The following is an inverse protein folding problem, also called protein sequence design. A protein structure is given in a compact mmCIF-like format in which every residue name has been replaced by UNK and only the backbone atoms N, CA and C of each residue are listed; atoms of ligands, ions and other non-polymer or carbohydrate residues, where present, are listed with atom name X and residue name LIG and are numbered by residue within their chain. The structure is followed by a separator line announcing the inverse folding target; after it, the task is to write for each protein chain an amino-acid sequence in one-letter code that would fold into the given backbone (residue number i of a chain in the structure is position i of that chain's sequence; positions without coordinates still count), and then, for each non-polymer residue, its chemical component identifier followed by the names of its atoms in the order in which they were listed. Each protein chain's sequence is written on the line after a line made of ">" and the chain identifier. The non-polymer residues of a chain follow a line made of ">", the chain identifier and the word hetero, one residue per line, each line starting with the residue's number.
data_IF_641820504884
#
_entry.id   IF_641820504884
#
_cell.length_a   1.000
_cell.length_b   1.000
_cell.length_c   1.000
_cell.angle_alpha   90.00
_cell.angle_beta   90.00
_cell.angle_gamma   90.00
#
_symmetry.space_group_name_H-M   'P 1'
#
loop_
_entity.id
_entity.type
_entity.pdbx_description
1 polymer ?
#
# COMPACT_ATOMS: atom_id res chain seq x y z
N UNK A 1 -4.24 -16.97 9.59
CA UNK A 1 -6.08 -17.54 9.69
C UNK A 1 -6.82 -16.33 9.92
N UNK A 2 -7.21 -16.46 11.06
CA UNK A 2 -8.14 -15.59 11.42
C UNK A 2 -8.02 -13.86 10.47
N UNK A 3 -7.57 -13.04 9.92
CA UNK A 3 -7.30 -12.22 9.47
C UNK A 3 -7.63 -12.48 7.87
N UNK A 4 -7.57 -13.10 7.45
CA UNK A 4 -7.34 -13.68 6.20
C UNK A 4 -9.40 -14.22 5.90
N UNK A 5 -9.59 -14.66 7.14
CA UNK A 5 -11.35 -15.44 7.41
C UNK A 5 -12.05 -14.01 7.47
N UNK A 6 -12.04 -13.19 8.16
CA UNK A 6 -12.38 -11.52 8.70
C UNK A 6 -12.24 -10.95 6.73
N UNK A 7 -11.20 -11.14 6.43
CA UNK A 7 -11.27 -10.23 5.02
C UNK A 7 -12.63 -10.84 3.91
N UNK A 8 -12.25 -12.50 4.19
CA UNK A 8 -12.81 -12.76 2.70
C UNK A 8 -14.77 -12.66 3.36
N UNK A 9 -14.92 -13.11 4.66
CA UNK A 9 -16.36 -12.13 5.41
C UNK A 9 -16.82 -10.77 5.00
N UNK A 10 -15.51 -10.21 5.23
CA UNK A 10 -16.21 -8.35 5.07
C UNK A 10 -16.50 -8.48 3.53
N UNK A 11 -16.02 -9.10 2.63
CA UNK A 11 -15.90 -9.27 1.13
C UNK A 11 -17.39 -9.59 0.47
N UNK A 12 -17.54 -11.15 1.50
CA UNK A 12 -19.21 -11.78 0.67
C UNK A 12 -20.53 -11.17 1.19
N UNK A 13 -20.44 -10.77 2.86
CA UNK A 13 -21.11 -9.91 3.24
C UNK A 13 -21.19 -8.56 2.67
N UNK A 14 -20.67 -8.04 2.18
CA UNK A 14 -20.96 -6.83 1.06
C UNK A 14 -20.09 -6.79 -0.16
N UNK A 15 -21.43 -7.44 -1.50
CA UNK A 15 -21.14 -7.94 -2.47
C UNK A 15 -21.40 -6.61 -3.45
N UNK A 16 -21.79 -5.40 -3.20
CA UNK A 16 -21.86 -3.87 -3.21
C UNK A 16 -20.80 -3.34 -3.44
N UNK A 17 -20.12 -3.80 -2.64
CA UNK A 17 -18.51 -2.84 -2.54
C UNK A 17 -17.55 -3.48 -3.17
N UNK A 18 -16.82 -2.74 -4.01
CA UNK A 18 -16.24 -3.34 -5.47
C UNK A 18 -14.66 -2.99 -5.36
N UNK A 19 -14.57 -2.04 -4.21
CA UNK A 19 -13.24 -1.63 -3.98
C UNK A 19 -13.05 -1.40 -2.46
N UNK A 20 -11.70 -2.32 -2.09
CA UNK A 20 -11.25 -2.18 -0.97
C UNK A 20 -10.07 -2.29 -0.51
N UNK A 21 -9.68 -1.27 0.91
CA UNK A 21 -8.55 -0.72 0.79
C UNK A 21 -7.70 -1.46 1.73
N UNK A 22 -7.22 -2.19 1.71
CA UNK A 22 -5.95 -2.62 2.32
C UNK A 22 -4.78 -2.59 3.15
N UNK A 23 -4.93 -1.15 4.05
CA UNK A 23 -3.64 -0.10 4.63
C UNK A 23 -2.72 -0.96 5.93
N UNK A 24 -2.46 -2.13 5.43
CA UNK A 24 -2.11 -2.91 6.65
C UNK A 24 -1.17 -3.70 6.02
N UNK A 25 0.05 -4.13 6.82
CA UNK A 25 1.05 -4.93 6.07
C UNK A 25 1.87 -5.51 8.10
N UNK A 26 3.14 -6.36 7.59
CA UNK A 26 4.19 -7.19 8.54
C UNK A 26 5.42 -6.08 8.52
N UNK A 27 6.65 -6.68 9.18
CA UNK A 27 7.93 -6.43 9.14
C UNK A 27 8.97 -7.09 8.38
N UNK A 28 7.96 -8.24 8.05
CA UNK A 28 8.85 -8.81 7.11
C UNK A 28 8.63 -9.08 5.92
N UNK A 29 9.39 -9.02 4.92
CA UNK A 29 9.48 -9.27 3.90
C UNK A 29 8.83 -10.33 3.20
N UNK A 30 8.57 -10.07 1.62
CA UNK A 30 8.38 -11.08 1.02
C UNK A 30 9.21 -12.13 0.23
N UNK A 31 8.61 -13.49 0.13
CA UNK A 31 10.14 -14.29 -0.22
C UNK A 31 10.10 -13.93 -1.34
N UNK A 32 11.41 -14.85 -2.36
CA UNK A 32 11.75 -14.43 -3.59
C UNK A 32 10.74 -15.80 -4.69
N UNK A 33 10.72 -16.74 -3.95
CA UNK A 33 10.71 -17.99 -4.28
C UNK A 33 9.18 -18.68 -4.19
N UNK A 34 8.32 -17.95 -3.44
CA UNK A 34 7.34 -18.49 -2.95
C UNK A 34 6.34 -17.48 -2.34
N UNK A 35 4.94 -17.23 -2.56
CA UNK A 35 3.65 -16.41 -2.47
C UNK A 35 3.14 -16.64 -1.00
N UNK A 36 3.19 -15.71 -0.69
CA UNK A 36 2.46 -16.03 0.87
C UNK A 36 1.07 -16.36 1.07
N UNK A 37 0.88 -17.59 1.80
CA UNK A 37 -0.74 -17.55 2.43
C UNK A 37 -1.36 -16.57 2.14
N UNK A 38 -0.56 -15.71 2.61
CA UNK A 38 -2.07 -14.12 2.65
C UNK A 38 -2.14 -13.69 1.21
N UNK A 39 -1.48 -13.53 0.17
CA UNK A 39 -1.35 -12.89 -0.71
C UNK A 39 -2.19 -14.04 -1.57
N UNK A 40 -1.74 -15.01 -1.82
CA UNK A 40 -2.98 -16.11 -2.33
C UNK A 40 -4.23 -16.34 -2.00
N UNK A 41 -4.64 -16.16 -0.83
CA UNK A 41 -5.99 -16.03 -0.04
C UNK A 41 -6.40 -14.75 -0.91
N UNK A 42 -5.52 -13.41 -0.73
CA UNK A 42 -6.23 -12.27 -0.98
C UNK A 42 -6.85 -12.71 -2.79
N UNK A 43 -5.60 -13.30 -3.23
CA UNK A 43 -5.90 -13.30 -4.65
C UNK A 43 -7.28 -14.26 -5.17
N UNK A 44 -7.35 -15.20 -4.40
CA UNK A 44 -8.56 -15.91 -4.54
C UNK A 44 -9.72 -15.12 -4.32
N UNK A 45 -9.77 -14.31 -3.41
CA UNK A 45 -11.08 -13.73 -2.54
C UNK A 45 -11.27 -12.66 -3.98
N UNK A 46 -10.41 -12.15 -4.44
CA UNK A 46 -10.40 -11.00 -5.60
C UNK A 46 -11.59 -11.89 -7.02
N UNK A 47 -10.81 -12.90 -7.19
CA UNK A 47 -11.27 -14.10 -7.84
C UNK A 47 -12.74 -14.31 -8.41
N UNK A 48 -12.82 -14.71 -6.63
CA UNK A 48 -14.11 -15.39 -6.45
C UNK A 48 -15.56 -14.54 -6.41
N UNK A 49 -14.83 -12.85 -6.59
CA UNK A 49 -16.04 -12.10 -5.75
C UNK A 49 -16.09 -10.85 -6.73
N UNK A 50 -15.31 -10.56 -7.88
CA UNK A 50 -14.85 -9.82 -8.83
C UNK A 50 -14.67 -8.44 -8.00
N UNK A 51 -13.51 -8.49 -6.74
CA UNK A 51 -13.35 -7.45 -6.57
C UNK A 51 -11.97 -7.05 -6.52
N UNK A 52 -11.65 -5.47 -6.26
CA UNK A 52 -10.07 -5.01 -6.39
C UNK A 52 -9.61 -4.71 -4.92
N UNK A 53 -8.56 -5.18 -4.62
CA UNK A 53 -8.09 -4.66 -3.24
C UNK A 53 -6.87 -4.20 -3.53
N UNK A 54 -7.10 -2.75 -3.22
CA UNK A 54 -5.80 -1.90 -3.02
C UNK A 54 -4.91 -2.25 -1.67
N UNK A 55 -3.98 -2.60 -1.87
CA UNK A 55 -2.82 -2.88 -1.03
C UNK A 55 -1.61 -1.91 -0.25
N UNK A 56 -1.24 -1.83 0.26
CA UNK A 56 -0.17 -1.03 1.18
C UNK A 56 0.89 -2.13 0.57
N UNK A 57 2.44 -1.48 0.24
CA UNK A 57 4.01 -2.01 -0.20
C UNK A 57 3.84 -2.53 1.12
N UNK A 58 3.82 -1.59 2.16
CA UNK A 58 4.52 -1.76 3.50
C UNK A 58 6.09 -0.65 3.29
N UNK A 59 6.69 -0.31 4.90
CA UNK A 59 7.15 0.58 5.29
C UNK A 59 8.76 -0.14 5.75
N UNK A 60 9.91 0.94 5.73
CA UNK A 60 10.95 0.30 6.52
C UNK A 60 11.12 1.43 6.67
N UNK A 61 12.16 1.43 8.14
CA UNK A 61 12.99 2.77 8.73
C UNK A 61 14.87 2.03 8.34
N UNK A 62 14.84 1.71 7.22
CA UNK A 62 16.17 0.93 6.40
C UNK A 62 16.83 2.52 6.36
N UNK A 63 16.72 3.54 5.61
CA UNK A 63 16.80 4.52 5.45
C UNK A 63 17.74 5.66 6.91
N UNK A 64 16.93 5.86 7.82
CA UNK A 64 17.77 6.18 9.05
C UNK A 64 18.72 5.77 9.69
N UNK A 65 19.58 4.54 8.89
CA UNK A 65 20.68 3.20 8.85
C UNK A 65 21.59 3.86 7.66
N UNK A 66 20.84 4.41 6.77
CA UNK A 66 21.99 4.25 5.54
C UNK A 66 21.73 2.81 5.04
N UNK A 67 20.89 2.33 5.17
CA UNK A 67 20.40 1.24 4.86
C UNK A 67 19.63 0.38 3.70
N UNK A 68 19.79 -0.49 2.34
CA UNK A 68 19.21 -0.69 1.31
C UNK A 68 17.57 -0.74 1.58
N UNK A 69 16.45 -0.64 1.04
CA UNK A 69 15.25 -0.68 1.26
C UNK A 69 14.82 -2.05 1.12
N UNK A 70 13.86 -2.33 1.94
CA UNK A 70 13.05 -3.22 2.28
C UNK A 70 12.10 -3.89 1.10
N UNK A 71 12.25 -5.10 0.81
CA UNK A 71 11.69 -5.58 -0.06
C UNK A 71 9.84 -5.28 0.54
N UNK A 72 8.88 -5.37 -0.61
CA UNK A 72 7.50 -4.97 -0.20
C UNK A 72 7.31 -5.81 1.05
N UNK A 73 6.19 -5.97 1.88
CA UNK A 73 5.99 -6.74 2.88
C UNK A 73 5.15 -8.23 2.81
N UNK A 74 5.51 -8.92 3.42
CA UNK A 74 5.20 -10.32 3.10
C UNK A 74 3.53 -10.28 2.45
N UNK A 75 2.74 -9.39 3.37
CA UNK A 75 1.24 -9.35 2.99
C UNK A 75 0.97 -8.69 2.13
N UNK A 76 1.90 -8.09 0.95
CA UNK A 76 1.70 -7.19 -0.17
C UNK A 76 1.89 -8.24 -1.56
N UNK A 77 2.24 -9.00 -1.35
CA UNK A 77 2.95 -9.95 -2.68
C UNK A 77 2.00 -10.90 -3.55
N UNK A 78 0.20 -10.50 -3.25
CA UNK A 78 -0.78 -10.62 -3.89
C UNK A 78 -0.15 -10.21 -5.13
N UNK A 79 -0.81 -11.23 -6.42
CA UNK A 79 -0.61 -11.15 -7.64
C UNK A 79 -1.89 -10.46 -7.97
N UNK A 80 -2.75 -10.34 -7.84
CA UNK A 80 -4.31 -9.78 -8.26
C UNK A 80 -4.61 -8.39 -7.23
N UNK A 81 -3.97 -8.42 -6.07
CA UNK A 81 -4.28 -6.56 -6.03
C UNK A 81 -3.43 -5.97 -6.25
N UNK A 82 -3.55 -4.33 -6.02
CA UNK A 82 -2.96 -3.37 -6.81
C UNK A 82 -1.85 -2.96 -5.86
N UNK A 83 -0.96 -3.00 -5.85
CA UNK A 83 0.17 -2.72 -4.73
C UNK A 83 0.75 -1.36 -4.45
N UNK A 84 0.48 -0.03 -3.82
CA UNK A 84 0.71 0.78 -4.09
C UNK A 84 2.02 1.35 -2.96
N UNK A 85 2.93 1.63 -3.78
CA UNK A 85 4.06 2.34 -2.65
C UNK A 85 3.93 4.15 -2.77
N UNK A 86 5.13 4.58 -1.86
CA UNK A 86 4.64 6.15 -1.61
C UNK A 86 5.86 6.86 -2.83
N UNK A 87 5.47 7.90 -3.29
CA UNK A 87 6.72 9.33 -3.34
C UNK A 87 6.41 10.02 -2.35
N UNK A 88 7.53 10.93 -2.66
CA UNK A 88 7.57 12.16 -2.00
C UNK A 88 6.76 13.55 -2.86
N UNK A 89 5.68 14.59 -1.95
CA UNK A 89 5.46 15.29 -2.70
C UNK A 89 6.49 16.84 -2.87
N UNK A 90 7.05 16.80 -1.46
CA UNK A 90 7.41 18.01 -1.21
C UNK A 90 8.44 17.91 -0.74
N UNK A 91 9.89 18.33 -0.66
CA UNK A 91 11.41 18.42 0.15
C UNK A 91 11.19 19.36 1.50
N UNK A 92 11.45 19.02 2.27
CA UNK A 92 11.96 19.82 3.22
C UNK A 92 13.12 19.58 3.73
N UNK A 93 13.72 20.55 4.65
CA UNK A 93 15.15 20.78 5.06
C UNK A 93 15.71 19.68 5.09
N UNK A 94 15.13 18.39 6.01
CA UNK A 94 15.80 17.29 6.15
C UNK A 94 14.94 15.86 5.39
N UNK A 95 14.47 16.19 4.55
CA UNK A 95 13.82 15.18 4.13
C UNK A 95 14.47 14.49 2.81
N UNK A 96 14.79 13.30 2.51
CA UNK A 96 15.69 12.42 1.61
C UNK A 96 15.40 12.33 0.35
N UNK A 97 14.31 12.36 0.12
CA UNK A 97 13.64 12.25 -1.12
C UNK A 97 13.04 12.98 -1.87
N UNK A 98 13.95 13.84 -3.19
CA UNK A 98 13.12 14.70 -3.58
C UNK A 98 11.80 14.35 -4.29
N UNK A 99 11.42 15.39 -4.54
CA UNK A 99 9.24 15.33 -5.26
C UNK A 99 9.33 14.74 -6.42
N UNK A 100 8.65 13.71 -5.90
CA UNK A 100 7.87 12.78 -6.91
C UNK A 100 8.87 11.66 -6.88
N UNK A 101 10.46 11.26 -6.29
CA UNK A 101 11.02 10.22 -5.71
C UNK A 101 10.68 9.85 -5.17
N UNK A 102 10.55 8.25 -4.64
CA UNK A 102 10.29 7.24 -3.80
C UNK A 102 10.71 7.61 -2.17
N UNK A 103 9.40 7.48 -1.62
CA UNK A 103 9.77 7.95 -0.08
C UNK A 103 10.62 6.99 0.40
N UNK A 104 11.58 7.93 1.28
CA UNK A 104 12.86 7.16 1.81
C UNK A 104 12.20 5.63 2.37
N UNK A 105 11.29 5.97 3.42
CA UNK A 105 10.18 4.72 4.05
C UNK A 105 9.58 3.44 3.35
N UNK A 106 9.21 4.01 2.16
CA UNK A 106 8.72 2.84 0.77
C UNK A 106 9.46 1.87 0.91
N UNK A 107 8.70 0.62 0.84
CA UNK A 107 9.32 -0.55 0.49
C UNK A 107 9.53 -1.01 -1.20
N UNK A 108 10.49 -1.63 -1.57
CA UNK A 108 10.33 -2.03 -3.04
C UNK A 108 9.91 -3.24 -3.32
N UNK A 109 10.49 -3.75 -4.84
CA UNK A 109 10.07 -4.54 -5.55
C UNK A 109 11.56 -5.58 -4.88
N UNK A 110 11.97 -6.86 -5.69
CA UNK A 110 10.73 -7.09 -6.50
C UNK A 110 9.64 -8.33 -5.72
N UNK A 111 8.95 -8.50 -5.72
CA UNK A 111 7.88 -9.81 -5.14
C UNK A 111 8.27 -11.25 -5.64
N UNK A 112 7.52 -12.24 -5.14
CA UNK A 112 8.10 -13.67 -5.48
C UNK A 112 7.80 -13.82 -7.25
N UNK A 113 8.84 -14.92 -7.63
CA UNK A 113 9.19 -15.25 -8.76
C UNK A 113 9.35 -14.16 -9.47
N UNK A 114 10.15 -13.02 -9.25
CA UNK A 114 10.44 -11.94 -9.80
C UNK A 114 9.72 -10.80 -10.02
N UNK A 115 7.99 -10.97 -9.72
CA UNK A 115 7.01 -9.62 -10.21
C UNK A 115 7.36 -8.40 -9.64
N UNK A 116 6.73 -7.87 -10.67
CA UNK A 116 7.07 -6.12 -10.51
C UNK A 116 5.92 -5.39 -9.62
N UNK A 117 6.44 -5.52 -8.01
CA UNK A 117 5.78 -4.66 -7.42
C UNK A 117 6.51 -3.58 -6.56
N UNK A 118 6.21 -2.56 -6.19
CA UNK A 118 4.64 -2.17 -6.11
C UNK A 118 4.27 -1.73 -7.51
N UNK A 119 2.96 -2.34 -7.73
CA UNK A 119 2.55 -2.41 -9.15
C UNK A 119 2.22 -0.44 -9.28
N UNK A 120 2.28 0.02 -8.71
CA UNK A 120 1.98 1.98 -8.65
C UNK A 120 2.82 2.51 -7.27
N UNK A 121 2.75 3.85 -7.35
CA UNK A 121 3.18 5.18 -6.08
C UNK A 121 2.00 5.90 -6.14
N UNK A 122 2.16 6.32 -5.12
CA UNK A 122 1.51 7.54 -4.72
C UNK A 122 1.73 8.52 -3.56
N UNK A 123 1.70 9.47 -3.60
CA UNK A 123 1.98 10.53 -2.16
C UNK A 123 1.62 10.15 -1.06
N UNK A 124 2.88 9.79 -0.14
CA UNK A 124 2.34 9.41 1.19
C UNK A 124 3.25 10.04 2.13
N UNK A 125 3.96 10.96 1.68
CA UNK A 125 4.79 11.48 2.60
C UNK A 125 6.01 11.69 1.97
N UNK A 126 6.82 12.57 2.96
CA UNK A 126 8.47 12.33 3.22
C UNK A 126 8.99 12.30 4.23
N UNK A 127 10.67 11.28 4.41
CA UNK A 127 10.97 11.39 6.01
C UNK A 127 12.55 11.74 5.77
N UNK A 128 13.62 12.31 6.87
CA UNK A 128 14.61 11.96 6.72
C UNK A 128 15.40 11.77 7.99
N UNK A 129 16.08 12.70 8.65
CA UNK A 129 17.27 12.58 9.74
C UNK A 129 17.19 13.65 10.29
N UNK A 130 17.18 14.29 11.58
CA UNK A 130 18.06 15.71 11.72
C UNK A 130 18.54 15.05 13.22
N UNK A 131 20.32 15.11 13.48
CA UNK A 131 20.89 15.59 14.46
C UNK A 131 20.21 13.67 15.29
N UNK A 132 20.17 12.79 14.30
CA UNK A 132 19.82 11.44 14.84
C UNK A 132 18.62 10.99 15.00
N UNK A 133 17.42 11.92 15.04
CA UNK A 133 16.56 11.94 15.07
C UNK A 133 15.06 11.75 13.59
N UNK A 134 14.52 10.94 13.88
CA UNK A 134 13.56 10.84 12.42
C UNK A 134 12.84 11.68 12.27
N UNK A 135 13.28 12.48 11.38
CA UNK A 135 11.84 13.65 11.19
C UNK A 135 10.92 13.29 9.58
N UNK A 136 9.70 13.74 10.09
CA UNK A 136 8.82 13.27 8.69
C UNK A 136 8.14 14.70 8.72
N UNK A 137 7.91 14.61 7.09
CA UNK A 137 6.62 15.85 5.95
C UNK A 137 5.93 14.54 5.77
N UNK A 138 4.81 14.82 6.66
CA UNK A 138 3.54 13.34 5.99
C UNK A 138 2.29 14.75 5.85
N UNK A 139 1.74 13.64 5.44
CA UNK A 139 0.56 13.91 4.96
C UNK A 139 -0.84 14.47 5.66
N UNK A 140 -1.32 15.45 5.58
CA UNK A 140 -2.25 15.53 7.19
C UNK A 140 -3.39 14.45 7.01
N UNK A 141 -3.89 14.33 7.67
CA UNK A 141 -4.72 12.98 8.66
C UNK A 141 -4.97 13.81 10.33
N UNK A 142 -6.77 13.48 9.92
CA UNK A 142 -7.54 13.59 11.33
C UNK A 142 -6.98 12.56 12.22
N UNK A 143 -6.84 12.61 13.82
CA UNK A 143 -6.48 11.94 14.78
C UNK A 143 -8.10 11.68 15.18
N UNK A 144 -7.99 10.58 16.25
CA UNK A 144 -9.29 10.52 16.82
C UNK A 144 -9.74 11.31 18.10
N UNK A 145 -9.08 12.44 18.54
CA UNK A 145 -9.29 13.52 18.97
C UNK A 145 -9.92 14.72 17.90
N UNK A 146 -9.95 14.88 16.75
CA UNK A 146 -10.65 15.38 15.67
C UNK A 146 -9.46 16.63 15.38
N UNK A 147 -8.47 16.73 15.64
CA UNK A 147 -7.28 17.46 15.49
C UNK A 147 -6.41 17.23 14.06
N UNK A 148 -6.11 17.93 13.21
CA UNK A 148 -5.21 16.92 11.95
C UNK A 148 -3.29 16.63 12.63
N UNK A 149 -3.24 15.59 11.98
CA UNK A 149 -1.90 15.47 12.48
C UNK A 149 -1.35 14.83 10.77
N UNK A 150 0.35 15.30 11.11
CA UNK A 150 0.63 14.87 10.08
C UNK A 150 1.57 13.18 9.91
N UNK A 151 1.54 12.56 9.16
CA UNK A 151 1.67 11.21 8.98
C UNK A 151 2.67 10.84 7.87
N UNK A 152 3.52 10.12 7.77
CA UNK A 152 3.89 9.26 6.57
C UNK A 152 3.27 7.46 6.21
N UNK A 153 3.64 7.13 5.15
CA UNK A 153 3.47 5.57 4.76
C UNK A 153 2.82 5.52 3.82
N UNK A 154 3.24 4.40 3.54
CA UNK A 154 2.26 3.65 1.90
C UNK A 154 0.86 3.79 2.97
N UNK A 155 0.19 3.65 3.79
CA UNK A 155 -0.75 3.43 4.41
C UNK A 155 -1.46 4.70 4.03
N UNK A 156 -0.80 5.81 3.66
CA UNK A 156 -1.38 7.22 3.05
C UNK A 156 -1.42 7.32 1.37
N UNK A 157 -0.74 6.43 0.82
CA UNK A 157 -0.72 6.45 -0.79
C UNK A 157 -1.59 5.60 -1.22
N UNK A 158 -1.92 4.44 -0.33
CA UNK A 158 -3.19 3.49 -0.65
C UNK A 158 -4.71 4.12 -0.51
N UNK A 159 -4.88 4.77 0.32
CA UNK A 159 -6.51 4.98 0.56
C UNK A 159 -6.73 6.16 -0.86
N UNK A 160 -5.72 7.06 -1.53
CA UNK A 160 -5.45 7.86 -2.46
C UNK A 160 -5.75 7.20 -3.74
N UNK A 161 -5.23 6.36 -4.16
CA UNK A 161 -5.31 5.00 -5.52
C UNK A 161 -6.98 4.81 -5.19
N UNK A 162 -7.22 4.22 -3.89
CA UNK A 162 -8.26 3.39 -3.53
C UNK A 162 -9.82 4.39 -3.97
N UNK A 163 -9.25 5.24 -3.38
CA UNK A 163 -10.10 6.00 -3.84
C UNK A 163 -10.35 6.70 -5.56
N UNK A 164 -9.36 7.06 -6.63
CA UNK A 164 -9.30 6.65 -7.78
C UNK A 164 -9.69 5.45 -8.53
N UNK A 165 -9.63 4.03 -8.06
CA UNK A 165 -10.30 3.07 -8.67
C UNK A 165 -11.70 2.95 -8.14
N UNK A 166 -12.54 3.40 -7.18
CA UNK A 166 -13.58 3.69 -6.59
C UNK A 166 -14.41 4.65 -7.68
N UNK A 167 -14.01 5.66 -8.44
CA UNK A 167 -14.47 6.65 -9.08
C UNK A 167 -14.10 6.10 -10.24
N UNK A 168 -13.24 4.94 -10.65
CA UNK A 168 -13.54 4.43 -11.90
C UNK A 168 -14.51 3.47 -12.22
N UNK A 169 -14.55 2.71 -11.03
CA UNK A 169 -15.55 1.85 -10.59
C UNK A 169 -16.97 1.94 -10.73
N UNK A 170 -16.97 3.20 -10.36
CA UNK A 170 -18.20 3.93 -10.22
C UNK A 170 -18.82 4.43 -11.55
N UNK A 171 -17.69 4.96 -12.01
CA UNK A 171 -18.29 5.30 -13.79
C UNK A 171 -18.15 4.02 -14.66
N UNK A 172 -17.77 2.91 -14.52
CA UNK A 172 -17.77 1.53 -15.54
C UNK A 172 -19.06 1.10 -14.87
N UNK A 173 -20.12 1.29 -13.22
CA UNK A 173 -21.06 0.85 -12.83
C UNK A 173 -21.58 -0.93 -13.44
N UNK A 174 -22.40 -0.98 -14.51
CA UNK A 174 -22.68 -2.78 -14.83
C UNK A 174 -21.25 -3.13 -15.43
N UNK A 175 -20.81 -2.80 -15.57
CA UNK A 175 -19.39 -2.69 -16.87
C UNK A 175 -17.99 -3.14 -16.12
N UNK A 176 -18.28 -3.01 -14.86
CA UNK A 176 -16.86 -3.10 -13.51
C UNK A 176 -16.34 -4.41 -13.71
N UNK A 177 -15.39 -4.19 -14.10
CA UNK A 177 -14.09 -5.74 -13.97
C UNK A 177 -12.95 -5.17 -13.09
N UNK A 178 -12.88 -5.90 -12.29
CA UNK A 178 -11.74 -5.70 -11.33
C UNK A 178 -10.42 -5.43 -11.85
N UNK A 179 -10.52 -6.57 -13.52
CA UNK A 179 -9.26 -6.54 -14.11
C UNK A 179 -8.90 -5.70 -15.30
N UNK A 180 -10.23 -5.00 -15.65
CA UNK A 180 -9.99 -3.59 -16.25
C UNK A 180 -9.59 -2.05 -15.76
N UNK A 181 -9.64 -2.14 -14.22
CA UNK A 181 -8.78 -1.21 -13.22
C UNK A 181 -7.85 -1.48 -12.95
N UNK A 182 -7.07 -2.49 -12.71
CA UNK A 182 -5.81 -2.72 -12.72
C UNK A 182 -4.92 -2.89 -13.50
#
# INVERSE_FOLDING_TARGET
>A
EELIDHVREAVENNPEIKIWNLSLGTTMESELDEFSEFGMALDNIQDENNVLIIKSAGNCNNFAKGLPKSRISKTADSVRSLVVGSIAETQGEHDYAEPNMPSPFTRVGPGPASIVKPDLVFYGGNAGVDKGKLVINGVPSFGLDGNIYKNVGTSFSTPRVSRIAAELAFMMHEDFDALLIR
#
